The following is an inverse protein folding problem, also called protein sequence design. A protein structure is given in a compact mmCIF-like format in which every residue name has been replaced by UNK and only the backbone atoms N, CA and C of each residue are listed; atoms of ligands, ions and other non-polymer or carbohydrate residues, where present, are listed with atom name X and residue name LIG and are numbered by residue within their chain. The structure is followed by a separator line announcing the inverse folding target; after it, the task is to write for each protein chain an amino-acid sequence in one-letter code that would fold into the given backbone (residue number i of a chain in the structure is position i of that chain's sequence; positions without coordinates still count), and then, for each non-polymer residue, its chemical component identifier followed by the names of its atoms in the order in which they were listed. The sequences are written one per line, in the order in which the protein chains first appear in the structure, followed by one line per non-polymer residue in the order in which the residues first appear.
data_IF_401006201096
#
_entry.id   IF_401006201096
#
_cell.length_a   1.000
_cell.length_b   1.000
_cell.length_c   1.000
_cell.angle_alpha   90.00
_cell.angle_beta   90.00
_cell.angle_gamma   90.00
#
_symmetry.space_group_name_H-M   'P 1'
#
loop_
_entity.id
_entity.type
_entity.pdbx_description
1 polymer ?
#
# COMPACT_ATOMS: atom_id res chain seq x y z
N UNK A 1 0.01 -27.19 -16.12
CA UNK A 1 -0.98 -25.75 -15.99
C UNK A 1 -0.75 -24.50 -15.62
N UNK A 2 -0.01 -23.89 -16.81
CA UNK A 2 0.33 -22.62 -16.56
C UNK A 2 -0.70 -21.48 -16.44
N UNK A 3 -0.43 -21.33 -15.18
CA UNK A 3 -1.80 -20.37 -14.67
C UNK A 3 -0.42 -19.06 -15.08
N UNK A 4 -1.32 -18.16 -15.60
CA UNK A 4 -0.47 -16.47 -16.07
C UNK A 4 0.14 -16.32 -15.21
N UNK A 5 0.96 -15.71 -15.33
CA UNK A 5 1.98 -15.12 -13.83
C UNK A 5 2.15 -13.59 -13.74
N UNK A 6 1.21 -12.87 -14.52
CA UNK A 6 0.79 -11.09 -14.75
C UNK A 6 -0.95 -11.31 -15.13
N UNK A 7 -1.56 -10.45 -14.10
CA UNK A 7 -2.79 -9.85 -14.66
C UNK A 7 -2.72 -8.59 -14.77
N UNK A 8 -3.34 -8.03 -15.93
CA UNK A 8 -3.52 -6.57 -15.96
C UNK A 8 -5.00 -6.50 -16.06
N UNK A 9 -5.93 -5.56 -14.92
CA UNK A 9 -7.10 -5.18 -15.23
C UNK A 9 -7.48 -3.83 -15.25
N UNK A 10 -8.32 -3.65 -16.15
CA UNK A 10 -8.85 -2.12 -16.15
C UNK A 10 -10.72 -1.61 -15.75
N UNK A 11 -10.86 -0.81 -15.45
CA UNK A 11 -12.25 -0.51 -15.70
C UNK A 11 -13.04 -1.74 -14.76
N UNK A 12 -13.22 -1.98 -13.66
CA UNK A 12 -13.65 -2.97 -12.76
C UNK A 12 -14.49 -2.48 -11.88
N UNK A 13 -15.75 -2.88 -11.05
CA UNK A 13 -16.15 -2.51 -9.83
C UNK A 13 -15.82 -3.14 -8.76
N UNK A 14 -15.03 -4.66 -8.64
CA UNK A 14 -14.56 -4.90 -7.64
C UNK A 14 -13.46 -5.93 -8.72
N UNK A 15 -12.26 -6.69 -7.70
CA UNK A 15 -10.91 -7.36 -8.32
C UNK A 15 -10.78 -8.15 -7.30
N UNK A 16 -10.67 -9.42 -6.82
CA UNK A 16 -10.34 -10.52 -5.72
C UNK A 16 -9.10 -11.37 -6.36
N UNK A 17 -7.82 -11.06 -6.45
CA UNK A 17 -7.02 -12.24 -6.77
C UNK A 17 -6.46 -12.68 -5.69
N UNK A 18 -5.31 -13.70 -5.91
CA UNK A 18 -5.00 -15.07 -5.35
C UNK A 18 -3.61 -15.38 -6.23
N UNK A 19 -2.68 -15.49 -5.36
CA UNK A 19 -1.74 -16.11 -5.97
C UNK A 19 -1.01 -15.81 -7.24
N UNK A 20 -0.56 -15.19 -7.68
CA UNK A 20 0.04 -14.29 -8.87
C UNK A 20 1.69 -14.16 -8.14
N UNK A 21 2.52 -13.75 -9.04
CA UNK A 21 3.66 -13.37 -9.58
C UNK A 21 3.34 -11.42 -9.53
N UNK A 22 2.43 -11.23 -10.61
CA UNK A 22 2.04 -10.04 -10.73
C UNK A 22 1.16 -9.34 -11.17
N UNK A 23 0.42 -8.57 -10.18
CA UNK A 23 -0.78 -7.52 -10.92
C UNK A 23 -0.70 -6.27 -11.39
N UNK A 24 -1.28 -5.65 -12.66
CA UNK A 24 -1.38 -4.34 -13.16
C UNK A 24 -2.74 -3.93 -12.40
N UNK A 25 -3.23 -2.87 -11.95
CA UNK A 25 -4.65 -3.00 -11.82
C UNK A 25 -5.15 -1.08 -11.73
N UNK A 26 -5.93 -1.00 -12.53
CA UNK A 26 -6.52 0.50 -12.65
C UNK A 26 -7.78 0.88 -12.43
N UNK A 27 -8.02 2.10 -12.53
CA UNK A 27 -9.22 2.66 -12.57
C UNK A 27 -10.72 1.43 -12.11
N UNK A 28 -10.65 1.03 -10.21
CA UNK A 28 -11.40 0.09 -9.93
C UNK A 28 -11.73 0.42 -8.81
N UNK A 29 -12.92 0.32 -8.31
CA UNK A 29 -13.22 1.07 -7.29
C UNK A 29 -13.09 -0.09 -6.07
N UNK A 30 -13.12 -1.30 -5.59
CA UNK A 30 -12.80 -2.58 -4.32
C UNK A 30 -11.51 -3.58 -5.39
N UNK A 31 -10.55 -3.71 -4.62
CA UNK A 31 -9.35 -4.73 -4.71
C UNK A 31 -9.20 -5.31 -3.37
N UNK A 32 -9.05 -6.47 -3.73
CA UNK A 32 -8.80 -7.67 -2.78
C UNK A 32 -7.96 -8.39 -2.98
N UNK A 33 -6.41 -8.09 -2.66
CA UNK A 33 -5.38 -8.99 -2.89
C UNK A 33 -4.57 -9.69 -1.61
N UNK A 34 -4.14 -11.21 -2.49
CA UNK A 34 -3.25 -11.98 -1.45
C UNK A 34 -2.80 -12.73 -2.21
N UNK A 35 -1.59 -13.08 -1.74
CA UNK A 35 -0.21 -14.22 -2.27
C UNK A 35 0.21 -13.26 -3.66
N UNK A 36 0.46 -12.17 -3.66
CA UNK A 36 0.73 -11.56 -5.28
C UNK A 36 2.36 -10.67 -4.61
N UNK A 37 3.57 -11.07 -5.77
CA UNK A 37 4.80 -10.88 -5.40
C UNK A 37 5.22 -9.18 -5.20
N UNK A 38 4.62 -8.80 -6.80
CA UNK A 38 4.52 -7.90 -7.00
C UNK A 38 3.11 -6.86 -7.47
N UNK A 39 2.76 -5.48 -6.79
CA UNK A 39 1.44 -4.63 -7.27
C UNK A 39 1.97 -3.82 -7.35
N UNK A 40 1.22 -3.06 -8.82
CA UNK A 40 1.15 -1.80 -9.59
C UNK A 40 -0.37 -1.34 -9.62
N UNK A 41 -0.99 -0.47 -8.36
CA UNK A 41 -2.15 -0.03 -8.67
C UNK A 41 -2.19 1.28 -9.23
N UNK A 42 -3.50 1.90 -9.66
CA UNK A 42 -3.69 3.24 -9.68
C UNK A 42 -5.35 3.68 -9.82
N UNK A 43 -5.74 4.60 -9.61
CA UNK A 43 -7.08 4.93 -9.65
C UNK A 43 -7.79 4.39 -9.13
N UNK A 44 -8.09 3.97 -7.72
CA UNK A 44 -8.47 2.48 -6.97
C UNK A 44 -9.41 3.48 -5.16
N UNK A 45 -10.85 3.23 -5.33
CA UNK A 45 -11.10 3.77 -4.10
C UNK A 45 -10.86 2.86 -3.03
N UNK A 46 -11.05 1.62 -3.06
CA UNK A 46 -10.58 1.05 -1.72
C UNK A 46 -9.52 -0.36 -1.90
N UNK A 47 -8.47 -0.46 -1.20
CA UNK A 47 -7.81 -1.74 -1.95
C UNK A 47 -7.20 -2.39 -0.38
N UNK A 48 -7.21 -3.76 -0.13
CA UNK A 48 -6.85 -4.49 0.83
C UNK A 48 -5.74 -5.62 0.42
N UNK A 49 -4.51 -5.67 1.26
CA UNK A 49 -3.49 -6.82 1.10
C UNK A 49 -3.00 -7.08 1.91
N UNK A 50 -2.96 -8.52 1.47
CA UNK A 50 -2.00 -8.99 2.76
C UNK A 50 -0.81 -10.23 2.18
N UNK A 51 0.07 -10.44 2.78
CA UNK A 51 0.71 -11.99 2.72
C UNK A 51 2.24 -11.75 2.76
N UNK A 52 2.20 -13.29 3.34
CA UNK A 52 4.31 -13.27 3.44
C UNK A 52 4.63 -14.50 2.30
N UNK A 53 5.89 -14.03 1.67
CA UNK A 53 6.75 -14.58 0.49
C UNK A 53 6.91 -13.04 -0.38
N UNK A 54 8.02 -12.11 -0.11
CA UNK A 54 9.05 -10.92 -1.07
C UNK A 54 7.91 -10.48 -2.04
N UNK A 55 7.79 -9.16 -1.55
CA UNK A 55 6.70 -8.17 -2.02
C UNK A 55 6.85 -6.87 -2.00
N UNK A 56 6.71 -6.52 -3.59
CA UNK A 56 7.03 -4.81 -3.55
C UNK A 56 5.64 -4.53 -3.94
N UNK A 57 5.04 -3.53 -3.37
CA UNK A 57 3.66 -2.65 -4.02
C UNK A 57 4.18 -1.32 -4.51
N UNK A 58 3.32 -0.57 -5.34
CA UNK A 58 3.46 0.70 -6.03
C UNK A 58 1.88 0.86 -6.14
N UNK A 59 1.54 2.25 -5.69
CA UNK A 59 0.09 2.85 -5.71
C UNK A 59 -0.13 4.08 -5.72
N UNK A 60 -0.78 4.71 -6.35
CA UNK A 60 -0.57 5.95 -6.88
C UNK A 60 -2.47 6.75 -6.53
N UNK A 61 -2.77 7.73 -6.40
CA UNK A 61 -4.29 7.77 -6.22
C UNK A 61 -5.35 6.72 -5.93
N UNK A 62 -5.45 6.68 -4.74
CA UNK A 62 -6.82 6.00 -3.76
C UNK A 62 -6.96 6.72 -2.67
N UNK A 63 -8.44 6.65 -2.50
CA UNK A 63 -8.74 7.03 -1.07
C UNK A 63 -8.87 6.31 -0.35
N UNK A 64 -8.79 4.73 0.02
CA UNK A 64 -8.21 4.23 1.09
C UNK A 64 -7.56 2.97 1.00
N UNK A 65 -6.51 2.67 1.93
CA UNK A 65 -5.57 1.80 1.83
C UNK A 65 -5.28 0.75 3.19
N UNK A 66 -5.44 -0.25 3.10
CA UNK A 66 -5.41 -1.28 4.21
C UNK A 66 -4.04 -2.31 3.52
N UNK A 67 -2.87 -2.61 3.83
CA UNK A 67 -1.97 -3.35 3.97
C UNK A 67 -1.18 -4.04 5.01
N UNK A 68 -0.84 -5.62 5.11
CA UNK A 68 -0.04 -5.77 5.88
C UNK A 68 0.71 -6.97 5.49
N UNK A 69 1.68 -7.15 6.53
CA UNK A 69 2.58 -7.87 6.09
C UNK A 69 3.49 -7.45 4.79
N UNK A 70 4.11 -6.88 4.31
CA UNK A 70 4.82 -6.54 3.03
C UNK A 70 6.28 -5.75 2.97
N UNK A 71 7.17 -6.37 2.15
CA UNK A 71 8.51 -5.71 2.83
C UNK A 71 8.71 -4.60 2.18
N UNK A 72 8.20 -3.93 1.16
CA UNK A 72 8.43 -2.69 0.42
C UNK A 72 6.73 -2.15 -0.12
N UNK A 73 6.60 -1.07 0.56
CA UNK A 73 5.51 -0.09 0.17
C UNK A 73 6.12 1.31 -0.41
N UNK A 74 5.72 1.54 -1.41
CA UNK A 74 5.82 2.97 -2.26
C UNK A 74 4.49 3.85 -3.13
N UNK A 75 3.77 4.74 -1.89
CA UNK A 75 2.50 5.36 -2.48
C UNK A 75 2.57 6.54 -2.40
N UNK A 76 1.37 7.29 -2.98
CA UNK A 76 1.70 8.48 -3.21
C UNK A 76 -0.02 9.13 -3.85
N UNK A 77 -0.41 10.34 -3.52
CA UNK A 77 -1.55 10.74 -3.26
C UNK A 77 -2.71 9.98 -2.64
N UNK A 78 -2.86 10.16 -1.60
CA UNK A 78 -3.77 8.87 -0.63
C UNK A 78 -4.63 9.66 0.27
N UNK A 79 -6.00 9.11 0.50
CA UNK A 79 -6.34 10.29 1.51
C UNK A 79 -6.32 9.13 2.46
N UNK A 80 -6.20 7.61 2.95
CA UNK A 80 -6.26 7.51 4.25
C UNK A 80 -5.23 5.87 3.71
N UNK A 81 -4.23 5.48 4.91
CA UNK A 81 -3.84 4.33 4.90
C UNK A 81 -3.63 3.56 6.25
N UNK A 82 -3.85 2.78 6.38
CA UNK A 82 -3.35 2.02 7.37
C UNK A 82 -2.69 0.79 6.91
N UNK A 83 -1.38 0.40 7.71
CA UNK A 83 -0.38 -0.13 7.47
C UNK A 83 0.09 -1.04 8.76
N UNK A 84 0.75 -2.37 8.62
CA UNK A 84 1.08 -3.11 10.09
C UNK A 84 2.42 -3.99 9.04
N UNK A 85 3.11 -4.43 10.10
CA UNK A 85 4.38 -5.25 9.89
C UNK A 85 4.65 -5.09 8.21
N UNK A 86 6.07 -4.08 8.11
CA UNK A 86 6.64 -3.38 7.03
C UNK A 86 7.96 -3.29 6.80
N UNK A 87 8.54 -3.94 6.12
CA UNK A 87 10.29 -3.31 6.53
C UNK A 87 10.42 -1.95 5.89
N UNK A 88 9.71 -1.62 5.04
CA UNK A 88 10.07 -0.31 3.95
C UNK A 88 8.80 0.51 3.26
N UNK A 89 8.65 1.51 3.94
CA UNK A 89 7.62 2.27 3.69
C UNK A 89 7.86 3.65 2.88
N UNK A 90 7.73 4.20 2.03
CA UNK A 90 8.13 5.52 0.78
C UNK A 90 6.24 6.37 0.81
N UNK A 91 6.07 7.00 1.84
CA UNK A 91 4.95 7.81 1.58
C UNK A 91 4.97 9.09 1.09
N UNK A 92 4.19 9.63 -0.46
CA UNK A 92 3.97 11.11 -0.02
C UNK A 92 2.95 11.43 -0.93
N UNK A 93 2.35 12.75 -0.17
CA UNK A 93 0.61 13.34 -0.42
C UNK A 93 -0.15 12.70 0.21
N UNK A 94 -0.46 12.86 1.88
CA UNK A 94 -1.39 11.71 2.47
C UNK A 94 -2.09 12.43 3.21
N UNK A 95 -3.52 12.29 3.53
CA UNK A 95 -3.98 13.29 4.10
C UNK A 95 -3.54 12.22 5.60
N UNK A 96 -4.18 11.35 6.19
CA UNK A 96 -3.91 10.43 7.11
C UNK A 96 -2.92 8.65 6.67
N UNK A 97 -2.27 8.33 8.21
CA UNK A 97 -1.96 7.63 8.04
C UNK A 97 -1.82 6.49 9.35
N UNK A 98 -1.89 5.61 9.47
CA UNK A 98 -1.55 4.51 10.78
C UNK A 98 -0.85 3.66 10.61
N UNK A 99 0.65 3.60 11.23
CA UNK A 99 1.61 2.25 10.70
C UNK A 99 1.98 1.74 12.05
N UNK A 100 2.01 0.74 11.96
CA UNK A 100 2.51 -0.05 13.30
C UNK A 100 3.41 -1.41 12.45
N UNK A 101 4.84 -1.64 13.58
CA UNK A 101 5.39 -2.78 13.51
C UNK A 101 6.06 -2.25 11.80
N UNK A 102 7.23 -0.87 11.84
CA UNK A 102 7.55 -0.66 10.52
C UNK A 102 9.30 -0.67 10.56
N UNK A 103 9.70 -1.50 10.14
CA UNK A 103 11.48 -0.95 10.43
C UNK A 103 11.87 0.95 10.02
N UNK A 104 11.60 0.85 8.62
CA UNK A 104 12.33 2.02 8.32
C UNK A 104 10.57 2.93 7.45
N UNK A 105 10.69 4.15 7.77
CA UNK A 105 9.55 5.06 6.87
C UNK A 105 10.18 6.24 6.61
N UNK A 106 9.65 6.70 5.15
CA UNK A 106 10.03 7.81 4.99
C UNK A 106 8.72 8.75 4.25
N UNK A 107 8.48 9.72 5.13
CA UNK A 107 7.37 10.46 4.60
C UNK A 107 7.35 11.83 4.30
N UNK A 108 6.43 12.27 3.32
CA UNK A 108 6.63 13.77 2.81
C UNK A 108 5.17 14.01 2.61
N UNK A 109 5.11 15.32 2.80
CA UNK A 109 3.37 16.21 2.23
C UNK A 109 2.67 15.33 3.46
N UNK A 110 2.47 15.06 5.00
CA UNK A 110 1.48 14.12 5.64
C UNK A 110 0.48 15.09 6.32
N UNK A 111 -1.07 15.08 6.29
CA UNK A 111 -1.37 16.05 7.17
C UNK A 111 -1.57 15.10 8.61
N UNK A 112 -1.68 14.10 8.79
CA UNK A 112 -2.01 13.28 9.88
C UNK A 112 -1.01 12.34 10.07
N UNK A 113 0.08 11.65 10.88
CA UNK A 113 0.65 10.10 11.01
C UNK A 113 0.09 9.86 12.48
N UNK A 114 0.03 8.65 12.72
CA UNK A 114 0.07 7.83 13.93
C UNK A 114 1.07 6.66 13.48
N UNK A 115 2.13 6.27 14.93
CA UNK A 115 3.23 5.59 14.64
C UNK A 115 2.98 4.81 15.81
N UNK A 116 3.06 3.60 15.95
CA UNK A 116 3.94 2.47 16.77
C UNK A 116 4.55 1.55 16.43
N UNK A 117 5.88 1.40 17.41
CA UNK A 117 6.70 0.15 16.84
C UNK A 117 7.56 0.51 15.51
N UNK A 118 8.64 1.74 15.36
CA UNK A 118 9.12 1.96 14.45
C UNK A 118 10.60 2.30 14.23
N UNK A 119 11.47 1.41 14.14
CA UNK A 119 13.13 1.99 14.17
C UNK A 119 13.48 3.40 14.02
N UNK A 120 13.37 3.58 12.66
CA UNK A 120 13.73 4.86 11.58
C UNK A 120 12.32 5.47 10.95
N UNK A 121 12.32 6.66 11.26
CA UNK A 121 11.96 7.77 10.45
C UNK A 121 12.42 9.09 9.99
N UNK A 122 11.89 9.08 8.64
CA UNK A 122 12.41 10.46 7.94
C UNK A 122 10.62 11.22 7.73
N UNK A 123 10.67 12.53 7.93
CA UNK A 123 9.83 12.81 7.94
C UNK A 123 10.40 14.31 6.92
N UNK A 124 9.17 14.90 5.71
CA UNK A 124 9.11 16.44 5.89
C UNK A 124 7.58 16.87 5.57
N UNK A 125 7.81 18.27 5.67
CA UNK A 125 6.20 18.61 5.90
C UNK A 125 5.20 17.82 6.35
N UNK A 126 5.06 17.94 7.90
CA UNK A 126 3.84 17.26 8.34
C UNK A 126 3.20 17.72 9.35
N UNK A 127 1.80 18.12 9.20
CA UNK A 127 1.05 19.14 10.31
C UNK A 127 1.09 18.37 11.92
N UNK A 128 0.68 16.68 11.91
CA UNK A 128 0.40 16.54 13.00
C UNK A 128 1.04 15.03 12.79
N UNK A 129 1.97 14.55 14.68
CA UNK A 129 2.26 13.37 14.54
C UNK A 129 2.04 13.10 16.12
N UNK A 130 0.90 11.49 16.29
CA UNK A 130 1.36 11.11 17.07
C UNK A 130 2.36 9.38 17.31
N UNK A 131 3.40 9.24 18.36
CA UNK A 131 4.08 8.27 18.43
C UNK A 131 3.73 7.37 19.49
#
# INVERSE_FOLDING_TARGET
MSCLPFIVVSNRELIVVSNREFIVVSNTEFIVVSNIEFIVVSNIEFIVVSNIEFRFIVVSNIEFIVVSNIEFIVVSNIEFIVVSNIEFIVVSNIEFIVVSNIEFIVVSNIEFIVVSNIDFIVVSNIEFTVL
#
